data_IF_348102640538
#
_entry.id   IF_348102640538
#
_cell.length_a   1.000
_cell.length_b   1.000
_cell.length_c   1.000
_cell.angle_alpha   90.00
_cell.angle_beta   90.00
_cell.angle_gamma   90.00
#
_symmetry.space_group_name_H-M   'P 1'
#
loop_
_entity.id
_entity.type
_entity.pdbx_description
1 polymer ?
#
# COMPACT_ATOMS: atom_id res chain seq x y z
N UNK A 1 -17.66 37.14 -58.54
CA UNK A 1 -17.58 37.38 -57.60
C UNK A 1 -18.33 36.60 -56.68
N UNK A 2 -17.36 34.96 -56.97
CA UNK A 2 -18.07 34.06 -56.34
C UNK A 2 -17.06 33.10 -55.95
N UNK A 3 -15.76 33.39 -55.78
CA UNK A 3 -14.41 32.58 -55.57
C UNK A 3 -13.40 32.99 -54.64
N UNK A 4 -13.97 33.49 -53.16
CA UNK A 4 -13.37 34.09 -52.50
C UNK A 4 -13.68 33.54 -50.94
N UNK A 5 -14.41 32.89 -50.63
CA UNK A 5 -14.98 32.78 -49.31
C UNK A 5 -15.45 31.19 -48.91
N UNK A 6 -14.18 30.46 -49.65
CA UNK A 6 -13.88 29.06 -49.14
C UNK A 6 -12.75 28.89 -48.79
N UNK A 7 -11.55 29.82 -48.74
CA UNK A 7 -10.20 29.08 -47.86
C UNK A 7 -10.14 29.90 -46.49
N UNK A 8 -10.80 30.61 -45.77
CA UNK A 8 -10.69 31.42 -44.62
C UNK A 8 -11.39 29.98 -43.51
N UNK A 9 -12.14 28.90 -44.14
CA UNK A 9 -13.13 28.09 -42.80
C UNK A 9 -12.12 26.68 -42.97
N UNK A 10 -10.55 26.81 -43.39
CA UNK A 10 -9.59 25.87 -43.23
C UNK A 10 -8.43 25.85 -42.52
N UNK A 11 -8.04 27.27 -42.27
CA UNK A 11 -7.50 27.53 -41.34
C UNK A 11 -7.74 27.50 -39.76
N UNK A 12 -8.54 27.75 -39.27
CA UNK A 12 -9.35 27.38 -37.45
C UNK A 12 -9.38 26.80 -36.69
N UNK A 13 -8.67 25.42 -37.52
CA UNK A 13 -8.97 23.93 -36.61
C UNK A 13 -7.80 23.38 -36.46
N UNK A 14 -6.54 24.07 -36.12
CA UNK A 14 -5.38 23.30 -35.61
C UNK A 14 -4.63 24.14 -34.31
N UNK A 15 -5.35 24.49 -33.33
CA UNK A 15 -5.13 24.79 -31.90
C UNK A 15 -4.84 23.91 -31.54
N UNK A 16 -4.26 22.55 -31.81
CA UNK A 16 -4.43 21.74 -30.76
C UNK A 16 -3.49 22.30 -29.33
N UNK A 17 -4.37 22.76 -28.71
CA UNK A 17 -3.53 22.89 -27.22
C UNK A 17 -2.85 21.35 -26.40
N UNK A 18 -1.67 21.78 -27.01
CA UNK A 18 -0.98 20.61 -26.35
C UNK A 18 -0.81 21.42 -24.66
N UNK A 19 -1.34 20.82 -24.04
CA UNK A 19 -1.45 20.89 -22.45
C UNK A 19 -0.35 19.89 -22.65
N UNK A 20 1.14 19.90 -22.53
CA UNK A 20 1.61 18.79 -22.28
C UNK A 20 0.90 18.81 -20.39
N UNK A 21 0.68 17.61 -20.55
CA UNK A 21 -0.04 16.54 -19.05
C UNK A 21 1.80 17.21 -18.72
N UNK A 22 2.70 17.84 -17.62
CA UNK A 22 3.83 17.14 -17.49
C UNK A 22 3.47 16.11 -16.41
N UNK A 23 3.29 15.33 -17.07
CA UNK A 23 3.13 14.06 -15.89
C UNK A 23 4.20 13.85 -14.98
N UNK A 24 3.77 13.64 -13.94
CA UNK A 24 4.81 13.52 -12.88
C UNK A 24 5.76 12.55 -13.18
N UNK A 25 7.55 12.81 -13.20
CA UNK A 25 8.72 12.40 -13.97
C UNK A 25 8.95 11.01 -12.90
N UNK A 26 8.42 10.94 -11.84
CA UNK A 26 9.00 9.37 -10.67
C UNK A 26 7.36 8.83 -10.75
N UNK A 27 7.56 7.76 -10.79
CA UNK A 27 6.75 6.56 -9.95
C UNK A 27 7.22 6.26 -9.31
N UNK A 28 6.79 5.14 -8.61
CA UNK A 28 6.69 3.91 -7.57
C UNK A 28 5.72 2.77 -7.64
N UNK A 29 5.65 2.01 -8.55
CA UNK A 29 4.32 0.98 -8.82
C UNK A 29 4.94 -0.29 -8.53
N UNK A 30 4.89 -0.33 -7.30
CA UNK A 30 5.20 -1.67 -6.28
C UNK A 30 4.73 -3.16 -6.58
N UNK A 31 4.84 -4.50 -6.92
CA UNK A 31 4.69 -5.20 -7.20
C UNK A 31 3.71 -6.00 -7.98
N UNK A 32 1.96 -5.40 -7.04
CA UNK A 32 1.28 -5.68 -7.96
C UNK A 32 0.78 -4.92 -9.30
N UNK A 33 1.40 -5.57 -10.09
CA UNK A 33 1.37 -5.56 -11.57
C UNK A 33 0.22 -5.43 -12.37
N UNK A 34 -1.17 -5.96 -11.59
CA UNK A 34 -2.36 -6.63 -12.04
C UNK A 34 -3.62 -4.96 -11.71
N UNK A 35 -2.65 -4.58 -10.87
CA UNK A 35 -3.74 -3.57 -9.74
C UNK A 35 -2.88 -1.97 -9.66
N UNK A 36 -1.97 -1.31 -10.59
CA UNK A 36 -1.73 -0.59 -11.13
C UNK A 36 -2.54 0.40 -11.41
N UNK A 37 -3.18 1.32 -10.54
CA UNK A 37 -4.48 1.88 -11.29
C UNK A 37 -3.33 2.81 -11.82
N UNK A 38 -3.06 3.78 -13.07
CA UNK A 38 -2.61 4.84 -13.88
C UNK A 38 -3.31 5.90 -13.00
N UNK A 39 -3.55 6.40 -11.46
CA UNK A 39 -4.08 7.16 -11.11
C UNK A 39 -3.41 7.46 -9.62
N UNK A 40 -2.57 6.93 -9.14
CA UNK A 40 -2.25 6.70 -7.81
C UNK A 40 -0.34 6.90 -8.06
N UNK A 41 -0.08 8.13 -7.29
CA UNK A 41 1.10 8.28 -7.40
C UNK A 41 1.90 9.85 -6.44
N UNK A 42 3.08 9.56 -6.88
CA UNK A 42 3.53 10.32 -5.55
C UNK A 42 5.22 11.49 -6.47
N UNK A 43 5.05 12.67 -6.44
CA UNK A 43 6.14 13.23 -7.48
C UNK A 43 7.59 13.31 -6.46
N UNK A 44 7.44 13.40 -5.35
CA UNK A 44 8.57 13.56 -4.98
C UNK A 44 8.93 12.22 -3.16
N UNK A 45 9.99 11.59 -3.15
CA UNK A 45 9.92 10.60 -2.19
C UNK A 45 11.00 11.25 -1.00
N UNK A 46 11.36 12.04 -1.27
CA UNK A 46 12.75 12.63 -0.48
C UNK A 46 12.58 13.09 0.65
N UNK A 47 10.66 13.38 1.27
CA UNK A 47 10.26 13.76 2.60
C UNK A 47 9.56 13.00 3.33
N UNK A 48 9.24 11.24 2.83
CA UNK A 48 8.93 10.31 3.64
C UNK A 48 8.60 9.25 2.71
N UNK A 49 8.55 8.07 2.48
CA UNK A 49 9.08 6.97 2.17
C UNK A 49 8.72 5.87 2.75
N UNK A 50 8.27 4.61 2.04
CA UNK A 50 8.40 3.57 2.93
C UNK A 50 9.22 2.40 2.85
N UNK A 51 9.98 2.38 3.93
CA UNK A 51 11.04 1.61 3.30
C UNK A 51 12.54 2.41 3.11
N UNK A 52 13.79 1.52 2.96
CA UNK A 52 15.19 2.88 2.80
C UNK A 52 15.22 2.91 1.50
N UNK A 53 14.62 1.64 0.56
CA UNK A 53 14.88 1.70 -0.85
C UNK A 53 13.87 2.88 -1.11
N UNK A 54 13.98 3.33 -2.98
CA UNK A 54 13.07 3.94 -3.40
C UNK A 54 13.67 3.48 -4.56
N UNK A 55 13.23 3.24 -5.26
CA UNK A 55 13.15 3.05 -7.08
C UNK A 55 12.53 3.68 -7.73
N UNK A 56 12.41 5.26 -8.69
CA UNK A 56 11.96 5.69 -9.48
C UNK A 56 11.33 4.77 -10.61
N UNK A 57 10.66 4.33 -10.73
CA UNK A 57 9.53 3.80 -11.37
C UNK A 57 9.31 4.41 -12.75
N UNK A 58 9.64 4.37 -13.94
CA UNK A 58 9.04 4.89 -15.08
C UNK A 58 7.89 4.18 -15.81
N UNK A 59 7.42 3.26 -14.96
CA UNK A 59 6.33 2.17 -15.86
C UNK A 59 5.86 1.43 -14.66
N UNK A 60 4.09 0.70 -14.59
CA UNK A 60 3.75 0.07 -13.35
C UNK A 60 4.42 -1.61 -14.10
N UNK A 61 5.69 -2.41 -14.16
CA UNK A 61 6.27 -2.76 -13.94
C UNK A 61 7.32 -3.32 -12.53
N UNK A 62 6.85 -4.68 -12.18
CA UNK A 62 7.94 -4.81 -10.59
C UNK A 62 9.19 -5.38 -11.56
N UNK A 63 9.88 -4.66 -11.59
CA UNK A 63 10.99 -5.28 -11.92
C UNK A 63 12.02 -6.08 -11.24
N UNK A 64 11.60 -6.87 -10.54
CA UNK A 64 12.32 -8.03 -10.08
C UNK A 64 13.79 -7.85 -8.88
N UNK A 65 13.49 -6.55 -8.76
CA UNK A 65 14.37 -6.16 -8.13
C UNK A 65 14.65 -4.16 -7.64
N UNK A 66 13.45 -3.80 -7.42
CA UNK A 66 12.99 -2.95 -6.76
C UNK A 66 13.46 -3.44 -5.31
N UNK A 67 13.68 -2.43 -4.76
CA UNK A 67 14.06 -2.74 -3.15
C UNK A 67 12.34 -1.97 -2.25
N UNK A 68 11.51 -2.21 -2.30
CA UNK A 68 10.55 -2.04 -1.62
C UNK A 68 10.42 -2.35 -0.42
N UNK A 69 11.24 -2.07 0.82
CA UNK A 69 11.56 -2.10 2.11
C UNK A 69 10.73 -2.15 2.83
N UNK A 70 9.57 -1.61 2.94
CA UNK A 70 8.84 -0.67 3.63
C UNK A 70 7.14 -1.31 4.20
N UNK A 71 6.91 -2.52 3.16
CA UNK A 71 6.15 -3.14 4.12
C UNK A 71 6.29 -4.69 3.41
N UNK A 72 6.26 -5.27 5.20
CA UNK A 72 6.28 -6.99 5.39
C UNK A 72 4.91 -7.40 6.38
N UNK A 73 5.33 -8.61 6.18
CA UNK A 73 4.62 -9.07 8.02
C UNK A 73 4.73 -9.98 8.60
N UNK A 74 4.20 -10.64 9.81
CA UNK A 74 4.44 -11.78 10.54
C UNK A 74 3.21 -12.76 10.75
N UNK A 75 3.85 -13.89 10.83
CA UNK A 75 2.36 -14.74 10.55
C UNK A 75 2.76 -15.70 11.95
N UNK A 76 1.52 -15.47 12.84
CA UNK A 76 1.37 -16.65 14.22
C UNK A 76 2.65 -16.01 15.26
N UNK A 77 3.33 -14.50 15.02
CA UNK A 77 4.64 -14.21 15.67
C UNK A 77 6.12 -14.81 14.79
N UNK A 78 5.94 -15.33 13.72
CA UNK A 78 7.22 -15.48 12.91
C UNK A 78 7.87 -14.09 12.68
N UNK A 79 9.01 -14.45 11.77
CA UNK A 79 9.77 -13.44 11.57
C UNK A 79 9.07 -12.42 10.03
N UNK A 80 9.55 -11.42 10.20
CA UNK A 80 9.04 -10.40 9.41
C UNK A 80 9.33 -10.66 8.04
N UNK A 81 8.77 -10.61 6.67
CA UNK A 81 8.69 -11.23 5.62
C UNK A 81 7.61 -10.74 4.91
N UNK A 82 7.37 -11.99 3.69
CA UNK A 82 5.88 -11.94 2.95
C UNK A 82 5.63 -13.61 2.91
N UNK A 83 5.47 -14.15 4.22
CA UNK A 83 5.43 -15.55 4.30
C UNK A 83 3.62 -15.90 3.87
N UNK A 84 3.30 -16.96 3.31
CA UNK A 84 2.00 -17.35 2.77
C UNK A 84 1.37 -17.20 4.41
N UNK A 85 0.12 -16.45 4.32
CA UNK A 85 -1.22 -16.56 5.03
C UNK A 85 -2.05 -18.08 4.70
N UNK A 86 -2.56 -18.44 6.27
CA UNK A 86 -3.44 -19.50 5.91
C UNK A 86 -4.75 -18.69 7.05
N UNK A 87 -6.12 -19.19 7.00
CA UNK A 87 -7.69 -19.21 7.14
C UNK A 87 -7.11 -19.09 9.21
N UNK A 88 -7.53 -18.16 9.59
CA UNK A 88 -7.09 -18.25 10.59
C UNK A 88 -5.88 -18.04 11.79
N UNK A 89 -5.08 -17.65 10.99
CA UNK A 89 -3.82 -16.89 11.23
C UNK A 89 -3.91 -15.55 11.77
N UNK A 90 -3.01 -15.50 12.77
CA UNK A 90 -2.86 -13.99 13.25
C UNK A 90 -1.82 -13.45 12.70
N UNK A 91 -2.25 -12.42 12.21
CA UNK A 91 -1.18 -11.83 10.72
C UNK A 91 -1.22 -10.13 11.71
N UNK A 92 0.34 -9.81 11.23
CA UNK A 92 1.03 -8.48 12.01
C UNK A 92 1.77 -7.69 10.81
N UNK A 93 1.01 -6.87 9.97
CA UNK A 93 1.70 -6.32 8.92
C UNK A 93 2.78 -5.00 9.98
N UNK A 94 4.15 -4.80 9.30
CA UNK A 94 4.49 -3.83 10.03
C UNK A 94 4.53 -2.68 8.48
N UNK A 95 4.90 -1.80 8.57
CA UNK A 95 4.47 -0.43 7.67
C UNK A 95 6.42 0.37 8.20
N UNK A 96 7.42 -0.08 7.49
CA UNK A 96 8.62 0.94 7.85
C UNK A 96 8.71 2.12 6.98
N UNK A 97 8.42 3.54 8.08
CA UNK A 97 8.84 4.71 7.06
C UNK A 97 9.78 5.12 7.92
N UNK A 98 10.65 5.37 6.58
CA UNK A 98 11.89 6.13 6.32
C UNK A 98 11.54 8.28 6.29
N UNK A 99 11.98 8.78 6.43
CA UNK A 99 12.29 9.52 6.38
C UNK A 99 14.06 10.48 5.93
N UNK A 100 13.61 10.90 4.70
CA UNK A 100 15.26 11.33 4.14
C UNK A 100 15.74 12.98 4.45
N UNK A 101 14.68 13.37 4.81
CA UNK A 101 14.58 14.96 4.81
C UNK A 101 13.74 15.63 5.76
N UNK A 102 13.91 16.77 6.75
CA UNK A 102 12.91 17.11 7.20
C UNK A 102 12.51 18.34 6.84
N UNK A 103 10.62 17.73 6.46
CA UNK A 103 9.81 18.71 5.91
C UNK A 103 9.24 19.84 7.04
N UNK A 104 8.64 20.86 6.71
CA UNK A 104 7.94 21.87 7.16
C UNK A 104 6.74 21.74 7.45
N UNK A 105 6.20 20.40 7.85
CA UNK A 105 4.87 20.14 8.62
C UNK A 105 4.99 19.30 9.43
N UNK A 106 3.73 19.21 10.30
CA UNK A 106 3.25 18.90 11.54
C UNK A 106 3.40 17.34 11.76
N UNK A 107 3.04 16.48 10.95
CA UNK A 107 2.85 15.25 10.79
C UNK A 107 3.00 14.46 9.44
N UNK A 108 3.87 13.21 9.24
CA UNK A 108 3.43 12.75 8.24
C UNK A 108 2.28 11.40 8.38
N UNK A 109 1.68 10.95 7.79
CA UNK A 109 0.15 10.28 8.00
C UNK A 109 0.26 8.87 6.78
N UNK A 110 0.26 7.64 7.38
CA UNK A 110 0.28 6.31 7.03
C UNK A 110 -1.30 5.96 6.89
N UNK A 111 -1.69 5.41 5.66
CA UNK A 111 -3.32 4.50 5.36
C UNK A 111 -2.68 3.92 4.47
N UNK A 112 -3.95 2.59 4.95
CA UNK A 112 -3.67 1.27 4.32
C UNK A 112 -4.85 0.96 3.79
N UNK A 113 -5.10 0.50 2.77
CA UNK A 113 -6.23 -0.27 2.35
C UNK A 113 -5.75 -1.65 2.19
N UNK A 114 -6.93 -2.42 2.31
CA UNK A 114 -6.94 -4.09 2.04
C UNK A 114 -8.32 -4.26 0.77
N UNK A 115 -8.35 -4.87 -0.17
CA UNK A 115 -8.97 -5.24 -1.47
C UNK A 115 -9.54 -6.70 -1.02
N UNK A 116 -10.95 -6.42 -0.29
CA UNK A 116 -11.17 -8.09 0.37
C UNK A 116 -11.87 -8.37 -0.66
N UNK A 117 -12.93 -7.77 -1.80
CA UNK A 117 -13.95 -8.16 -2.15
C UNK A 117 -13.00 -8.55 -3.69
N UNK A 118 -12.11 -8.29 -3.69
CA UNK A 118 -11.24 -8.32 -4.87
C UNK A 118 -11.59 -7.69 -6.19
N UNK A 119 -12.16 -6.65 -5.90
CA UNK A 119 -13.04 -5.88 -7.26
C UNK A 119 -11.77 -4.51 -8.00
N UNK A 120 -10.36 -4.37 -7.61
CA UNK A 120 -9.57 -3.60 -8.02
C UNK A 120 -9.92 -2.06 -7.73
N UNK A 121 -10.68 -1.74 -6.63
CA UNK A 121 -11.41 -0.58 -6.21
C UNK A 121 -10.51 0.54 -5.11
N UNK A 122 -10.46 -0.91 -4.28
CA UNK A 122 -9.94 0.02 -2.82
C UNK A 122 -10.93 0.26 -1.64
N UNK A 123 -12.58 0.46 -2.58
CA UNK A 123 -13.48 1.03 -2.29
C UNK A 123 -14.25 0.58 -1.11
N UNK A 124 -13.78 -0.59 -0.64
CA UNK A 124 -14.07 -1.24 0.37
C UNK A 124 -13.82 -0.86 1.85
N UNK A 125 -13.16 0.54 2.43
CA UNK A 125 -12.63 1.52 2.76
C UNK A 125 -10.70 1.14 3.47
N UNK A 126 -10.91 1.79 4.98
CA UNK A 126 -9.57 1.79 5.00
C UNK A 126 -9.62 0.86 6.24
N UNK A 127 -8.25 0.04 5.94
CA UNK A 127 -7.77 -1.08 6.39
C UNK A 127 -6.97 -0.50 8.14
N UNK A 128 -6.01 0.14 7.61
CA UNK A 128 -5.38 0.99 8.96
C UNK A 128 -4.73 2.16 8.49
N UNK A 129 -4.67 3.17 9.53
CA UNK A 129 -4.27 4.47 9.38
C UNK A 129 -3.88 4.93 10.68
N UNK A 130 -2.70 6.15 10.36
CA UNK A 130 -1.77 5.99 11.49
C UNK A 130 -0.86 7.49 11.15
N UNK A 131 -0.59 8.68 12.12
CA UNK A 131 0.32 9.31 11.72
C UNK A 131 1.30 9.89 13.03
N UNK A 132 2.77 10.10 12.18
CA UNK A 132 3.97 10.57 12.82
C UNK A 132 3.64 11.94 12.77
N UNK A 133 3.36 12.52 14.20
CA UNK A 133 3.87 13.35 14.80
C UNK A 133 4.85 13.92 15.29
N UNK A 134 5.47 15.09 14.16
CA UNK A 134 6.60 15.82 14.85
C UNK A 134 6.30 16.88 16.00
N UNK A 135 6.21 16.42 17.23
CA UNK A 135 6.90 17.17 18.23
C UNK A 135 7.85 18.35 18.27
N UNK A 136 6.83 19.47 18.07
CA UNK A 136 7.58 20.78 18.34
C UNK A 136 8.80 20.73 19.69
N UNK A 137 8.78 20.19 20.50
CA UNK A 137 9.46 20.08 21.59
C UNK A 137 10.42 20.85 21.71
N UNK A 138 10.21 22.54 22.65
CA UNK A 138 11.65 23.01 23.35
C UNK A 138 12.44 22.02 24.18
N UNK A 139 12.51 21.03 24.38
CA UNK A 139 13.36 19.85 25.28
C UNK A 139 14.04 19.16 24.64
N UNK A 140 13.73 19.10 23.40
CA UNK A 140 14.56 17.79 23.01
C UNK A 140 16.31 18.09 22.27
N UNK A 141 16.51 18.47 23.48
CA UNK A 141 17.85 19.25 23.23
C UNK A 141 19.40 18.16 23.08
N UNK A 142 18.90 17.04 22.68
CA UNK A 142 19.87 15.76 22.72
C UNK A 142 19.14 15.68 20.85
N UNK A 143 18.31 16.49 20.17
CA UNK A 143 18.55 16.32 18.58
C UNK A 143 18.39 17.82 18.69
N UNK A 144 18.15 18.33 19.05
CA UNK A 144 19.08 20.18 18.43
C UNK A 144 19.78 20.00 17.13
N UNK A 145 18.72 20.75 15.89
CA UNK A 145 19.02 20.50 14.52
C UNK A 145 20.34 21.45 14.59
N UNK A 146 21.61 20.89 14.80
CA UNK A 146 22.88 21.07 15.07
C UNK A 146 23.15 22.43 13.79
N UNK A 147 22.36 23.24 14.10
CA UNK A 147 22.85 24.67 13.52
C UNK A 147 22.44 24.51 12.04
N UNK A 148 21.01 25.49 11.69
CA UNK A 148 20.92 25.68 10.34
C UNK A 148 19.65 24.58 9.63
N UNK A 149 19.42 24.27 10.07
CA UNK A 149 17.83 23.23 10.07
C UNK A 149 17.05 23.24 10.90
N UNK A 150 16.23 24.66 11.05
CA UNK A 150 15.44 25.06 11.98
C UNK A 150 14.11 24.76 10.79
N UNK A 151 13.15 23.56 11.27
CA UNK A 151 12.00 23.38 9.94
C UNK A 151 12.82 23.74 8.85
N UNK A 152 13.37 22.97 8.06
CA UNK A 152 13.78 23.30 6.23
C UNK A 152 14.63 22.62 6.03
N UNK A 153 13.93 21.43 4.99
CA UNK A 153 15.21 20.92 3.92
C UNK A 153 16.24 20.16 4.24
N UNK A 154 16.62 19.70 5.50
CA UNK A 154 17.70 19.61 5.90
C UNK A 154 17.60 17.18 5.88
N UNK A 155 18.74 16.77 6.00
CA UNK A 155 18.55 15.55 6.25
C UNK A 155 18.00 14.81 7.84
N UNK A 156 17.33 14.30 7.88
CA UNK A 156 16.80 13.54 8.67
C UNK A 156 16.95 12.46 9.23
N UNK A 157 17.21 11.28 7.87
CA UNK A 157 17.52 10.36 8.32
C UNK A 157 16.84 9.07 9.42
N UNK A 158 15.89 9.29 9.62
CA UNK A 158 15.01 8.46 10.90
C UNK A 158 14.42 7.70 10.26
N UNK A 159 13.63 6.47 11.11
CA UNK A 159 12.44 6.00 10.67
C UNK A 159 11.68 5.77 11.95
N UNK A 160 10.03 5.04 11.19
CA UNK A 160 8.99 5.17 12.29
C UNK A 160 8.46 3.90 11.64
N UNK A 161 8.39 2.89 12.43
CA UNK A 161 7.50 2.15 12.08
C UNK A 161 6.35 2.35 12.66
N UNK A 162 5.55 1.18 12.07
CA UNK A 162 3.86 1.13 12.36
C UNK A 162 3.28 -0.36 12.24
N UNK A 163 2.53 -0.72 12.88
CA UNK A 163 2.16 -2.59 13.33
C UNK A 163 0.54 -2.38 13.45
N UNK A 164 -0.01 -3.14 12.36
CA UNK A 164 -1.35 -3.71 11.86
C UNK A 164 -1.41 -4.95 12.17
N UNK A 165 -2.45 -5.51 13.29
CA UNK A 165 -2.42 -6.52 13.40
C UNK A 165 -3.76 -7.30 13.10
N UNK A 166 -4.27 -8.12 12.82
CA UNK A 166 -5.47 -9.20 12.35
C UNK A 166 -5.33 -10.48 12.78
N UNK A 167 -6.50 -10.74 13.84
CA UNK A 167 -6.43 -11.67 15.19
C UNK A 167 -7.40 -12.72 14.17
N UNK A 168 -6.89 -13.96 13.95
CA UNK A 168 -7.62 -15.09 13.30
C UNK A 168 -8.41 -14.52 11.99
N UNK A 169 -7.71 -13.89 11.08
CA UNK A 169 -8.25 -13.99 9.87
C UNK A 169 -8.94 -14.99 9.15
N UNK A 170 -10.46 -14.24 8.69
CA UNK A 170 -11.50 -15.17 8.49
C UNK A 170 -11.66 -14.67 7.16
N UNK A 171 -10.73 -14.51 6.21
CA UNK A 171 -11.64 -14.33 4.58
C UNK A 171 -11.40 -15.79 3.53
N UNK A 172 -12.41 -15.47 2.68
CA UNK A 172 -12.01 -16.95 1.80
C UNK A 172 -10.60 -16.91 0.92
N UNK A 173 -10.35 -18.22 0.86
CA UNK A 173 -9.02 -18.26 -0.14
C UNK A 173 -8.52 -17.66 -0.92
N UNK A 174 -7.66 -17.04 -1.75
CA UNK A 174 -7.40 -16.10 -2.65
C UNK A 174 -6.12 -15.14 -2.49
N UNK A 175 -6.07 -14.23 -3.65
CA UNK A 175 -5.34 -13.52 -3.66
C UNK A 175 -5.43 -11.98 -3.42
N UNK A 176 -5.23 -11.45 -1.87
CA UNK A 176 -5.25 -10.36 -2.06
C UNK A 176 -4.66 -8.97 -2.00
N UNK A 177 -4.90 -7.59 -2.05
CA UNK A 177 -3.97 -6.60 -2.44
C UNK A 177 -4.07 -5.69 -1.19
N UNK A 178 -3.29 -5.54 -1.11
CA UNK A 178 -2.95 -3.87 -0.01
C UNK A 178 -1.95 -2.66 -0.40
N UNK A 179 -2.74 -1.75 -0.19
CA UNK A 179 -1.93 -0.37 -0.93
C UNK A 179 -1.35 0.13 0.87
N UNK A 180 -0.15 0.34 0.46
CA UNK A 180 0.18 1.32 1.65
C UNK A 180 0.54 2.63 0.95
N UNK A 181 -0.04 3.95 1.53
CA UNK A 181 0.41 5.02 1.13
C UNK A 181 1.15 5.99 2.28
N UNK A 182 1.98 6.53 2.40
CA UNK A 182 2.86 7.79 2.84
C UNK A 182 2.91 9.15 2.57
N UNK A 183 2.06 10.09 3.04
CA UNK A 183 2.34 11.70 3.07
C UNK A 183 2.18 12.21 4.27
N UNK A 184 2.67 14.06 3.78
CA UNK A 184 2.77 14.98 4.41
C UNK A 184 1.59 15.40 5.02
N UNK A 185 1.10 16.40 6.30
CA UNK A 185 -0.13 16.65 6.37
C UNK A 185 -0.18 18.74 5.30
N UNK A 186 0.43 18.91 4.58
CA UNK A 186 0.96 19.39 3.87
C UNK A 186 0.15 19.18 2.21
N UNK A 187 0.38 18.83 1.53
CA UNK A 187 -0.38 17.74 0.66
C UNK A 187 -1.86 17.29 0.91
N UNK A 188 -2.38 16.55 2.03
CA UNK A 188 -3.72 16.65 2.66
C UNK A 188 -4.88 17.75 2.81
N UNK A 189 -3.63 19.08 2.84
CA UNK A 189 -4.56 20.37 3.17
C UNK A 189 -4.63 19.97 5.01
N UNK A 190 -4.07 19.20 5.91
CA UNK A 190 -4.40 18.67 7.28
C UNK A 190 -5.70 17.69 7.40
N UNK A 191 -6.29 17.47 6.51
CA UNK A 191 -7.42 16.73 6.44
C UNK A 191 -7.52 15.30 6.19
N UNK A 192 -7.16 14.50 6.89
CA UNK A 192 -6.86 13.02 6.60
C UNK A 192 -7.94 12.59 5.66
N UNK A 193 -9.43 12.63 5.17
CA UNK A 193 -10.13 12.41 4.55
C UNK A 193 -9.85 12.40 3.01
N UNK A 194 -9.20 13.93 2.76
CA UNK A 194 -8.33 13.89 1.52
C UNK A 194 -7.34 12.52 1.17
N UNK A 195 -6.76 12.13 2.20
CA UNK A 195 -5.69 11.04 1.66
C UNK A 195 -6.42 9.70 1.10
N UNK A 196 -6.64 9.91 -0.32
CA UNK A 196 -7.32 8.29 -0.77
C UNK A 196 -6.63 7.46 -1.07
N UNK A 197 -7.33 6.46 -1.40
CA UNK A 197 -6.22 5.31 -2.03
C UNK A 197 -5.54 5.50 -3.46
N UNK A 198 -6.83 6.27 -4.08
CA UNK A 198 -6.41 6.80 -5.27
C UNK A 198 -5.53 8.47 -5.36
N UNK A 199 -5.50 8.78 -6.86
CA UNK A 199 -4.90 9.91 -6.75
C UNK A 199 -3.35 10.47 -6.59
N UNK A 200 -3.25 11.95 -6.90
CA UNK A 200 -1.80 12.47 -6.89
C UNK A 200 -1.88 13.24 -5.65
N UNK A 201 -0.23 12.83 -5.14
CA UNK A 201 0.20 14.02 -3.97
C UNK A 201 1.45 14.76 -4.35
N UNK A 202 2.57 15.22 -3.77
CA UNK A 202 3.39 16.30 -3.77
C UNK A 202 5.03 15.05 -3.69
N UNK A 203 4.37 14.93 -2.13
CA UNK A 203 5.43 14.34 -2.02
C UNK A 203 4.92 12.70 -0.57
N UNK A 204 5.83 11.79 -0.65
CA UNK A 204 5.29 10.73 -0.42
C UNK A 204 5.74 9.32 -1.16
N UNK A 205 4.96 8.16 -0.69
CA UNK A 205 5.59 7.00 -1.59
C UNK A 205 4.32 6.01 -1.47
N UNK A 206 4.11 4.78 -2.35
CA UNK A 206 3.14 4.24 -2.58
C UNK A 206 3.61 2.80 -2.34
N UNK A 207 3.09 1.81 -1.65
CA UNK A 207 3.46 0.51 -2.07
C UNK A 207 2.26 -0.18 -2.31
N UNK A 208 1.73 -1.18 -2.71
CA UNK A 208 1.22 -1.86 -3.40
C UNK A 208 1.77 -3.56 -3.28
N UNK A 209 1.14 -4.50 -2.78
CA UNK A 209 1.94 -5.35 -2.11
C UNK A 209 0.57 -6.75 -2.63
N UNK A 210 0.74 -7.72 -2.98
CA UNK A 210 -0.28 -9.05 -3.23
C UNK A 210 0.52 -10.08 -2.23
N UNK A 211 -1.21 -10.42 -1.44
CA UNK A 211 -0.93 -11.50 -0.74
C UNK A 211 -2.17 -12.60 -0.65
N UNK A 212 -1.63 -13.88 -0.48
CA UNK A 212 -2.50 -14.79 -0.77
C UNK A 212 -2.73 -15.76 0.96
N UNK A 213 -4.07 -15.87 0.77
CA UNK A 213 -4.79 -16.94 1.95
C UNK A 213 -5.18 -17.92 1.43
N UNK A 214 -4.31 -18.81 2.04
CA UNK A 214 -4.43 -20.20 1.87
C UNK A 214 -5.65 -20.65 2.77
N UNK A 215 -6.39 -22.33 2.03
CA UNK A 215 -7.65 -22.53 2.99
C UNK A 215 -6.31 -23.63 4.18
N UNK A 216 -7.54 -23.43 5.64
CA UNK A 216 -6.86 -24.43 6.19
C UNK A 216 -7.80 -25.68 6.15
N UNK A 217 -6.67 -26.89 5.42
CA UNK A 217 -7.05 -28.21 4.91
C UNK A 217 -8.39 -28.52 5.65
N UNK A 218 -9.42 -29.00 5.66
CA UNK A 218 -10.24 -29.66 6.52
C UNK A 218 -10.15 -30.19 7.21
N UNK A 219 -10.24 -30.48 8.63
CA UNK A 219 -9.58 -31.35 9.61
C UNK A 219 -9.59 -32.71 9.25
N UNK A 220 -8.80 -33.51 9.10
CA UNK A 220 -8.92 -34.81 8.94
C UNK A 220 -9.72 -35.86 9.92
N UNK A 221 -10.16 -34.91 11.08
CA UNK A 221 -11.31 -35.24 11.74
C UNK A 221 -12.64 -35.89 11.05
N UNK A 222 -12.99 -34.95 9.85
CA UNK A 222 -14.44 -35.06 9.38
C UNK A 222 -14.21 -36.82 8.66
N UNK A 223 -12.80 -37.07 8.12
CA UNK A 223 -12.25 -38.33 7.61
C UNK A 223 -12.57 -39.47 8.28
N UNK A 224 -11.64 -38.98 9.44
CA UNK A 224 -11.69 -39.92 11.01
C UNK A 224 -13.29 -40.15 11.29
N UNK A 225 -13.76 -39.18 11.28
CA UNK A 225 -15.52 -39.01 11.54
C UNK A 225 -15.92 -40.00 11.04
N UNK A 226 -15.70 -39.79 9.37
CA UNK A 226 -16.60 -40.98 8.79
C UNK A 226 -16.41 -41.77 8.40
N UNK A 227 -14.95 -42.43 8.58
CA UNK A 227 -14.32 -43.74 8.94
C UNK A 227 -14.71 -44.87 10.13
N UNK A 228 -14.47 -43.85 10.97
CA UNK A 228 -15.20 -44.43 12.39
C UNK A 228 -16.40 -44.56 12.71
N UNK A 229 -17.37 -44.19 11.55
CA UNK A 229 -19.13 -44.24 11.34
C UNK A 229 -19.23 -45.81 10.61
N UNK A 230 -18.57 -45.71 9.62
CA UNK A 230 -18.86 -46.41 8.66
C UNK A 230 -17.69 -47.70 8.79
N UNK A 231 -17.08 -47.55 10.12
CA UNK A 231 -16.20 -48.89 10.72
C UNK A 231 -17.35 -49.59 11.68
N UNK A 232 -17.82 -48.61 12.49
CA UNK A 232 -18.88 -49.13 13.65
C UNK A 232 -20.20 -49.66 12.62
N UNK A 233 -20.48 -49.24 11.55
CA UNK A 233 -21.61 -49.79 10.66
C UNK A 233 -21.60 -51.35 10.31
N UNK A 234 -19.94 -51.53 9.96
CA UNK A 234 -19.51 -52.78 9.01
C UNK A 234 -19.49 -54.17 10.44
N UNK A 235 -19.22 -53.42 11.69
CA UNK A 235 -18.96 -54.25 12.56
C UNK A 235 -20.31 -55.09 13.06
N UNK A 236 -21.09 -53.71 12.70
CA UNK A 236 -22.39 -54.38 13.30
C UNK A 236 -23.36 -55.54 12.20
N UNK A 237 -22.92 -55.25 11.06
CA UNK A 237 -23.11 -56.20 10.19
C UNK A 237 -23.08 -57.56 10.51
N UNK A 238 -21.23 -57.74 10.42
CA UNK A 238 -20.64 -58.81 11.07
C UNK A 238 -21.44 -59.67 12.37
N UNK A 239 -22.07 -58.65 13.57
CA UNK A 239 -22.64 -59.53 14.57
C UNK A 239 -23.83 -60.15 14.81
N UNK A 240 -24.62 -59.76 13.96
CA UNK A 240 -25.66 -60.01 13.39
C UNK A 240 -25.74 -61.20 11.94
N UNK A 241 -24.95 -62.06 11.14
CA UNK A 241 -25.19 -62.88 10.45
C UNK A 241 -24.12 -63.99 11.24
#
# INVERSE_FOLDING_TARGET
MRKLLSLVTFVCLTLVVYTSNVLAINYDYSDATDYANNSTYHSNPSWQRLGSGWTSENAPYAANGDYDDGVSWSVNGGAYGHSDITEGDNVTFEFVMYKYMWGRHNYDYLKVWIDWDQDKSFDDGVSYENAWYFKSDPGDAGQTPTTSYAYGDGLAQIYKTFYYTINDIAVDPGDYWLRARVVCNADIGSKPSNFTPTGDFWQGEVEDWTFTVNSVPEPATMLLLGLGLVGLAGVRRKLKG
#
